data_IF_271362466289
#
_entry.id   IF_271362466289
#
_cell.length_a   1.000
_cell.length_b   1.000
_cell.length_c   1.000
_cell.angle_alpha   90.00
_cell.angle_beta   90.00
_cell.angle_gamma   90.00
#
_symmetry.space_group_name_H-M   'P 1'
#
loop_
_entity.id
_entity.type
_entity.pdbx_description
1 polymer ?
#
# COMPACT_ATOMS: atom_id res chain seq x y z
N UNK A 1 1.19 17.22 18.42
CA UNK A 1 0.27 17.17 16.79
C UNK A 1 1.88 17.40 15.63
N UNK A 2 2.14 16.31 14.99
CA UNK A 2 3.15 16.48 14.29
C UNK A 2 2.71 17.03 13.30
N UNK A 3 3.87 18.42 13.21
CA UNK A 3 4.28 19.20 12.53
C UNK A 3 3.68 18.74 11.13
N UNK A 4 2.46 18.54 10.02
CA UNK A 4 2.44 18.65 8.24
C UNK A 4 3.16 19.84 7.85
N UNK A 5 4.92 19.40 7.49
CA UNK A 5 5.22 20.69 6.71
C UNK A 5 4.26 20.89 5.67
N UNK A 6 4.02 21.87 5.45
CA UNK A 6 2.84 22.13 4.08
C UNK A 6 3.49 21.85 2.83
N UNK A 7 4.03 21.07 2.17
CA UNK A 7 3.78 20.28 0.80
C UNK A 7 2.92 21.31 0.08
N UNK A 8 3.51 22.60 -0.95
CA UNK A 8 3.32 23.82 -1.70
C UNK A 8 3.23 22.61 -3.21
N UNK A 9 2.39 22.89 -3.65
CA UNK A 9 2.19 22.30 -5.34
C UNK A 9 3.69 21.93 -6.03
N UNK A 10 4.81 23.38 -5.83
CA UNK A 10 6.05 23.62 -6.37
C UNK A 10 6.71 21.58 -5.89
N UNK A 11 6.64 21.65 -4.89
CA UNK A 11 7.31 20.34 -3.93
C UNK A 11 6.80 19.24 -4.04
N UNK A 12 5.48 18.93 -4.38
CA UNK A 12 4.69 17.89 -5.04
C UNK A 12 5.32 17.14 -6.14
N UNK A 13 5.58 18.11 -7.11
CA UNK A 13 6.64 17.87 -8.39
C UNK A 13 7.60 17.00 -8.30
N UNK A 14 8.48 17.28 -7.07
CA UNK A 14 9.47 16.87 -6.74
C UNK A 14 9.43 15.52 -6.04
N UNK A 15 8.48 15.62 -5.68
CA UNK A 15 8.04 13.88 -4.65
C UNK A 15 8.38 12.95 -5.38
N UNK A 16 8.84 12.08 -6.00
CA UNK A 16 9.09 11.03 -6.44
C UNK A 16 8.60 9.91 -5.36
N UNK A 17 7.74 8.86 -5.44
CA UNK A 17 7.13 8.09 -4.77
C UNK A 17 5.53 8.38 -4.15
N UNK A 18 4.84 8.87 -4.62
CA UNK A 18 3.61 8.43 -4.39
C UNK A 18 2.84 6.91 -5.35
N UNK A 19 1.69 6.57 -4.45
CA UNK A 19 0.98 5.41 -5.16
C UNK A 19 -0.40 7.08 -5.93
N UNK A 20 -1.19 5.55 -6.60
CA UNK A 20 -1.97 6.45 -7.55
C UNK A 20 -3.07 6.42 -6.38
N UNK A 21 -4.15 7.36 -7.24
CA UNK A 21 -5.79 7.39 -6.20
C UNK A 21 -5.76 5.99 -5.96
N UNK A 22 -6.10 5.31 -6.87
CA UNK A 22 -6.85 3.99 -6.83
C UNK A 22 -5.71 3.12 -6.26
N UNK A 23 -4.75 3.05 -6.15
CA UNK A 23 -3.68 2.00 -5.05
C UNK A 23 -4.15 2.63 -3.65
N UNK A 24 -4.21 3.42 -3.80
CA UNK A 24 -4.32 4.33 -2.45
C UNK A 24 -6.02 3.26 -1.67
N UNK A 25 -7.06 4.05 -2.27
CA UNK A 25 -8.05 3.13 -2.31
C UNK A 25 -7.86 1.79 -2.18
N UNK A 26 -7.33 1.18 -3.08
CA UNK A 26 -7.31 -0.78 -2.90
C UNK A 26 -6.43 -0.56 -1.83
N UNK A 27 -5.65 -0.41 -1.24
CA UNK A 27 -4.46 -0.25 0.04
C UNK A 27 -5.60 0.13 1.28
N UNK A 28 -5.68 0.50 1.53
CA UNK A 28 -7.08 1.44 2.27
C UNK A 28 -8.25 0.26 2.31
N UNK A 29 -8.82 -0.08 1.54
CA UNK A 29 -9.91 -1.40 1.98
C UNK A 29 -9.66 -2.71 2.12
N UNK A 30 -8.12 -3.37 2.18
CA UNK A 30 -7.94 -4.13 2.65
C UNK A 30 -7.78 -4.50 3.48
N UNK A 31 -7.59 -5.58 4.09
CA UNK A 31 -7.43 -5.96 6.04
C UNK A 31 -6.28 -6.02 6.00
N UNK A 32 -5.08 -6.45 5.42
CA UNK A 32 -4.01 -5.94 5.84
C UNK A 32 -2.77 -5.88 4.46
N UNK A 33 -1.83 -5.25 4.63
CA UNK A 33 -0.77 -4.47 3.21
C UNK A 33 0.74 -5.15 3.70
N UNK A 34 1.31 -5.81 2.57
CA UNK A 34 2.68 -6.16 3.14
C UNK A 34 3.42 -5.58 1.92
N UNK A 35 5.36 -5.66 2.49
CA UNK A 35 5.79 -4.99 0.72
C UNK A 35 6.82 -6.11 0.51
N UNK A 36 6.04 -7.39 0.63
CA UNK A 36 7.10 -8.64 -0.60
C UNK A 36 5.71 -9.36 -0.46
N UNK A 37 5.29 -10.29 -1.15
CA UNK A 37 4.48 -11.38 -1.53
C UNK A 37 4.30 -12.51 -0.09
N UNK A 38 6.17 -12.97 -0.22
CA UNK A 38 5.58 -13.83 0.89
C UNK A 38 5.90 -13.54 2.28
N UNK A 39 5.76 -11.90 2.67
CA UNK A 39 4.90 -11.72 3.80
C UNK A 39 3.46 -11.49 3.43
N UNK A 40 2.92 -11.32 2.71
CA UNK A 40 1.46 -11.80 2.62
C UNK A 40 0.93 -13.21 2.67
N UNK A 41 1.63 -14.26 2.15
CA UNK A 41 1.41 -15.18 1.75
C UNK A 41 1.45 -16.28 3.18
N UNK A 42 2.58 -15.69 3.77
CA UNK A 42 2.85 -16.05 5.06
C UNK A 42 1.18 -15.57 6.39
N UNK A 43 0.80 -14.67 5.87
CA UNK A 43 -0.55 -14.77 7.35
C UNK A 43 -1.38 -15.92 7.13
N UNK A 44 -1.75 -16.54 6.01
CA UNK A 44 -2.60 -17.54 5.67
C UNK A 44 -2.13 -18.93 6.10
N UNK A 45 -2.85 -18.76 7.27
CA UNK A 45 -3.41 -20.72 7.59
C UNK A 45 -3.60 -21.73 6.75
N UNK A 46 -4.32 -20.92 6.20
CA UNK A 46 -5.20 -22.11 4.91
C UNK A 46 -4.88 -21.92 3.88
N UNK A 47 -4.37 -22.90 2.96
CA UNK A 47 -3.92 -22.90 1.58
C UNK A 47 -5.01 -22.56 0.60
N UNK A 48 -6.15 -22.71 0.97
CA UNK A 48 -7.34 -22.88 -0.14
C UNK A 48 -7.87 -21.49 -0.25
N UNK A 49 -7.42 -20.41 0.41
CA UNK A 49 -8.04 -18.94 0.73
C UNK A 49 -6.51 -17.83 0.77
N UNK A 50 -5.39 -18.78 -0.16
CA UNK A 50 -4.39 -17.40 -0.34
C UNK A 50 -5.07 -16.69 -1.38
N UNK A 51 -5.22 -15.23 -1.31
CA UNK A 51 -5.17 -14.41 -2.43
C UNK A 51 -4.61 -12.99 -1.84
N UNK A 52 -3.64 -12.43 -2.37
CA UNK A 52 -2.65 -11.38 -2.37
C UNK A 52 -2.78 -10.81 -3.78
N UNK A 53 -3.50 -9.82 -3.26
CA UNK A 53 -3.68 -8.82 -4.58
C UNK A 53 -2.20 -7.49 -4.24
N UNK A 54 -2.05 -7.42 -5.67
CA UNK A 54 -0.95 -6.38 -5.71
C UNK A 54 -1.33 -4.73 -6.27
N UNK A 55 -1.55 -3.71 -4.87
CA UNK A 55 -1.53 -2.54 -5.38
C UNK A 55 -0.35 -1.45 -5.01
N UNK A 56 -0.37 -1.44 -6.96
CA UNK A 56 1.46 -0.90 -7.23
C UNK A 56 2.67 -1.28 -6.33
N UNK A 57 2.58 -1.10 -5.15
CA UNK A 57 3.98 -1.14 -4.19
C UNK A 57 4.14 -2.35 -3.16
N UNK A 58 2.72 -2.75 -2.72
CA UNK A 58 2.24 -3.87 -1.94
C UNK A 58 1.38 -4.95 -2.19
N UNK A 59 1.42 -5.41 -1.52
CA UNK A 59 0.48 -7.11 -1.27
C UNK A 59 -0.33 -7.20 -0.71
N UNK A 60 -1.74 -6.93 -0.50
CA UNK A 60 -2.80 -7.04 0.27
C UNK A 60 -3.19 -7.85 0.11
N UNK A 61 -4.64 -8.22 1.41
CA UNK A 61 -5.89 -9.28 1.10
C UNK A 61 -6.17 -8.46 2.44
#
# INVERSE_FOLDING_TARGET
>A
MKNLRKLSRENLKTVKGGITEECARGQASSTACFSTLAACEATFSDPDFNFCIRYCNRYCY
#
